data_IF_303757493779
#
_entry.id   IF_303757493779
#
_cell.length_a   1.000
_cell.length_b   1.000
_cell.length_c   1.000
_cell.angle_alpha   90.00
_cell.angle_beta   90.00
_cell.angle_gamma   90.00
#
_symmetry.space_group_name_H-M   'P 1'
#
loop_
_entity.id
_entity.type
_entity.pdbx_description
1 polymer ?
#
# COMPACT_ATOMS: atom_id res chain seq x y z
N UNK A 1 17.81 -31.07 -1.18
CA UNK A 1 17.28 -29.56 -1.32
C UNK A 1 16.24 -29.61 -1.88
N UNK A 2 15.23 -28.67 -1.41
CA UNK A 2 13.87 -28.75 -2.00
C UNK A 2 14.18 -26.99 -2.19
N UNK A 3 12.94 -26.36 -3.70
CA UNK A 3 12.90 -25.37 -3.56
C UNK A 3 11.42 -25.25 -4.14
N UNK A 4 11.19 -24.17 -3.74
CA UNK A 4 9.96 -23.31 -4.02
C UNK A 4 9.52 -22.35 -4.34
N UNK A 5 8.73 -21.50 -5.20
CA UNK A 5 8.35 -20.23 -5.40
C UNK A 5 7.11 -20.15 -4.18
N UNK A 6 7.47 -18.50 -3.69
CA UNK A 6 6.44 -18.35 -2.90
C UNK A 6 6.15 -17.12 -2.89
N UNK A 7 5.01 -16.44 -2.40
CA UNK A 7 4.77 -15.24 -2.43
C UNK A 7 4.73 -14.98 -0.99
N UNK A 8 4.51 -13.46 -0.64
CA UNK A 8 4.74 -13.13 1.19
C UNK A 8 3.67 -11.93 1.04
N UNK A 9 2.84 -12.17 2.10
CA UNK A 9 1.74 -11.65 2.23
C UNK A 9 2.42 -10.59 3.74
N UNK A 10 3.01 -10.96 4.52
CA UNK A 10 3.43 -11.11 5.79
C UNK A 10 4.98 -10.92 5.68
N UNK A 11 5.73 -10.72 5.00
CA UNK A 11 7.69 -11.02 4.90
C UNK A 11 8.28 -10.64 6.44
N UNK A 12 7.97 -10.06 7.48
CA UNK A 12 8.11 -10.06 8.52
C UNK A 12 7.88 -10.91 9.61
N UNK A 13 6.60 -11.51 9.74
CA UNK A 13 6.73 -13.00 10.21
C UNK A 13 7.13 -13.88 9.82
N UNK A 14 6.76 -14.19 8.28
CA UNK A 14 7.91 -15.03 7.66
C UNK A 14 9.84 -15.17 7.79
N UNK A 15 10.32 -14.03 8.11
CA UNK A 15 11.57 -13.62 8.26
C UNK A 15 11.83 -14.44 9.87
N UNK A 16 10.76 -14.06 10.63
CA UNK A 16 11.13 -14.03 12.05
C UNK A 16 10.37 -16.16 12.52
N UNK A 17 9.78 -16.59 11.62
CA UNK A 17 9.55 -17.96 11.86
C UNK A 17 10.82 -18.74 10.91
N UNK A 18 11.59 -18.04 10.21
CA UNK A 18 12.73 -18.43 9.45
C UNK A 18 13.91 -18.40 10.22
N UNK A 19 13.51 -17.59 11.78
CA UNK A 19 14.58 -17.66 12.81
C UNK A 19 15.92 -16.42 12.35
N UNK A 20 15.57 -15.31 11.64
CA UNK A 20 16.29 -14.34 10.95
C UNK A 20 16.64 -13.49 12.46
N UNK A 21 17.95 -12.92 12.34
CA UNK A 21 17.93 -12.02 13.71
C UNK A 21 17.20 -10.84 13.84
N UNK A 22 16.85 -9.86 14.32
CA UNK A 22 15.65 -9.03 14.49
C UNK A 22 16.17 -7.68 13.94
N UNK A 23 17.39 -7.51 13.80
CA UNK A 23 18.33 -6.43 12.60
C UNK A 23 17.92 -6.52 11.43
N UNK A 24 18.40 -7.81 10.88
CA UNK A 24 18.24 -8.29 9.87
C UNK A 24 16.96 -8.12 8.79
N UNK A 25 15.63 -8.58 9.97
CA UNK A 25 13.90 -8.56 10.08
C UNK A 25 14.00 -7.85 8.92
N UNK A 26 14.22 -6.37 9.82
CA UNK A 26 14.38 -5.22 9.03
C UNK A 26 14.75 -4.99 7.38
N UNK A 27 15.77 -4.92 7.62
CA UNK A 27 16.72 -5.14 6.30
C UNK A 27 15.79 -5.52 5.44
N UNK A 28 15.58 -7.00 5.48
CA UNK A 28 14.99 -8.27 4.34
C UNK A 28 13.69 -8.04 4.32
N UNK A 29 13.30 -7.21 4.98
CA UNK A 29 11.47 -6.79 4.52
C UNK A 29 11.42 -5.58 4.12
N UNK A 30 12.22 -4.70 3.78
CA UNK A 30 12.00 -3.43 2.97
C UNK A 30 12.61 -4.20 1.35
N UNK A 31 13.74 -4.88 1.55
CA UNK A 31 13.91 -5.68 0.20
C UNK A 31 13.22 -6.47 -0.73
N UNK A 32 12.57 -7.00 0.09
CA UNK A 32 11.28 -8.24 -0.45
C UNK A 32 10.19 -7.69 -0.59
N UNK A 33 9.25 -6.18 -0.50
CA UNK A 33 8.89 -5.45 -0.72
C UNK A 33 8.49 -4.65 -2.12
N UNK A 34 8.00 -5.43 -2.79
CA UNK A 34 8.50 -4.61 -4.64
C UNK A 34 7.00 -3.67 -4.06
N UNK A 35 7.56 -2.45 -5.21
CA UNK A 35 6.48 -1.60 -5.47
C UNK A 35 6.64 -1.09 -7.37
N UNK A 36 5.45 -0.01 -7.44
CA UNK A 36 5.15 0.11 -8.95
C UNK A 36 4.75 1.29 -8.52
N UNK A 37 5.04 2.24 -8.77
CA UNK A 37 4.01 3.72 -8.90
C UNK A 37 4.14 4.56 -10.75
N UNK A 38 3.36 4.91 -10.74
CA UNK A 38 2.82 5.45 -11.72
C UNK A 38 2.97 6.86 -11.65
N UNK A 39 3.74 7.53 -12.62
CA UNK A 39 3.94 8.77 -12.10
C UNK A 39 3.67 9.74 -13.45
N UNK A 40 2.70 10.93 -13.60
CA UNK A 40 2.07 11.63 -14.85
C UNK A 40 2.57 12.50 -14.72
N UNK A 41 2.73 13.62 -16.14
CA UNK A 41 3.25 14.65 -16.26
C UNK A 41 5.02 14.83 -16.00
N UNK A 42 5.75 13.78 -15.71
CA UNK A 42 7.16 13.96 -15.44
C UNK A 42 8.12 15.02 -16.39
N UNK A 43 8.15 15.93 -15.86
CA UNK A 43 9.70 17.11 -16.93
C UNK A 43 10.66 16.17 -17.10
N UNK A 44 10.81 16.16 -18.58
CA UNK A 44 11.91 15.14 -19.52
C UNK A 44 13.02 15.14 -18.34
N UNK A 45 13.68 16.34 -17.85
CA UNK A 45 14.81 16.12 -17.65
C UNK A 45 14.78 15.51 -15.84
N UNK A 46 13.78 15.61 -15.28
CA UNK A 46 13.46 14.34 -14.50
C UNK A 46 13.74 13.21 -14.68
N UNK A 47 12.61 12.81 -15.70
CA UNK A 47 12.44 11.65 -16.31
C UNK A 47 14.47 11.37 -16.32
N UNK A 48 14.64 11.74 -17.16
CA UNK A 48 16.37 11.19 -16.83
C UNK A 48 17.28 10.84 -16.18
N UNK A 49 16.92 12.06 -15.14
CA UNK A 49 17.81 11.93 -14.09
C UNK A 49 17.31 10.93 -12.87
N UNK A 50 16.00 10.95 -12.52
CA UNK A 50 15.26 9.49 -11.90
C UNK A 50 15.91 8.47 -12.73
N UNK A 51 15.69 7.93 -13.94
CA UNK A 51 16.52 6.80 -14.43
C UNK A 51 17.50 6.59 -14.48
N UNK A 52 18.56 7.58 -14.40
CA UNK A 52 19.93 7.04 -13.99
C UNK A 52 19.96 7.16 -12.30
N UNK A 53 19.58 7.35 -11.53
CA UNK A 53 19.33 7.39 -10.12
C UNK A 53 18.91 6.14 -9.45
N UNK A 54 17.63 6.13 -10.04
CA UNK A 54 17.30 4.58 -10.38
C UNK A 54 17.96 3.23 -10.47
N UNK A 55 18.42 3.20 -11.64
CA UNK A 55 19.69 2.27 -11.97
C UNK A 55 21.07 2.25 -11.33
N UNK A 56 20.87 3.19 -10.57
CA UNK A 56 22.44 3.35 -9.70
C UNK A 56 22.22 2.64 -8.49
N UNK A 57 21.17 2.19 -7.90
CA UNK A 57 20.86 1.70 -6.81
C UNK A 57 19.83 0.59 -7.09
N UNK A 58 19.93 -0.29 -8.60
CA UNK A 58 19.17 -1.33 -9.18
C UNK A 58 17.41 -1.67 -8.89
N UNK A 59 17.24 0.00 -9.04
CA UNK A 59 15.65 0.15 -9.25
C UNK A 59 15.36 0.57 -10.74
N UNK A 60 14.09 0.51 -11.46
CA UNK A 60 14.23 1.05 -12.97
C UNK A 60 13.15 1.87 -13.12
N UNK A 61 13.32 2.72 -13.98
CA UNK A 61 12.36 3.93 -14.36
C UNK A 61 11.74 3.40 -16.22
N UNK A 62 10.76 2.97 -16.28
CA UNK A 62 9.82 2.83 -17.47
C UNK A 62 9.74 4.13 -17.48
N UNK A 63 10.26 4.67 -18.97
CA UNK A 63 9.87 5.17 -19.60
C UNK A 63 9.43 5.93 -21.31
N UNK A 64 8.85 6.30 -22.16
CA UNK A 64 9.02 6.51 -23.65
C UNK A 64 9.72 6.44 -24.05
N UNK A 65 9.64 6.37 -25.47
CA UNK A 65 10.91 6.53 -25.94
C UNK A 65 10.82 7.55 -26.86
N UNK A 66 12.24 8.05 -26.84
CA UNK A 66 12.68 9.38 -26.90
C UNK A 66 12.94 10.62 -25.94
N UNK A 67 12.69 9.92 -24.73
CA UNK A 67 13.10 10.80 -23.41
C UNK A 67 14.55 11.22 -23.01
N UNK A 68 15.37 10.29 -23.96
CA UNK A 68 17.03 10.61 -23.88
C UNK A 68 16.99 12.41 -24.62
N UNK A 69 16.35 12.13 -25.83
CA UNK A 69 16.60 13.15 -26.63
C UNK A 69 15.48 14.38 -26.52
N UNK A 70 14.74 14.67 -25.77
CA UNK A 70 13.86 15.48 -24.77
C UNK A 70 12.81 15.32 -25.61
N UNK A 71 12.25 14.60 -26.89
CA UNK A 71 11.40 14.54 -28.23
C UNK A 71 9.56 14.94 -27.17
N UNK A 72 9.33 14.87 -25.77
CA UNK A 72 8.52 15.38 -25.36
C UNK A 72 9.05 16.47 -23.97
N UNK A 73 8.27 17.52 -23.72
CA UNK A 73 8.53 18.03 -22.50
C UNK A 73 8.29 17.45 -20.85
N UNK A 74 7.19 16.57 -20.93
CA UNK A 74 6.37 15.66 -20.13
C UNK A 74 6.06 15.17 -20.49
N UNK A 75 6.06 13.79 -20.00
CA UNK A 75 6.10 12.03 -20.07
C UNK A 75 5.46 11.29 -18.73
N UNK A 76 4.62 10.52 -19.09
CA UNK A 76 4.89 9.40 -17.82
C UNK A 76 5.15 8.12 -17.70
N UNK A 77 5.48 7.91 -17.20
CA UNK A 77 6.76 7.21 -16.03
C UNK A 77 5.88 6.17 -15.12
N UNK A 78 6.43 4.94 -15.01
CA UNK A 78 6.71 3.46 -14.00
C UNK A 78 7.75 3.35 -13.56
N UNK A 79 8.18 4.08 -12.14
CA UNK A 79 8.86 3.53 -11.50
C UNK A 79 8.77 2.38 -10.65
N UNK A 80 10.11 1.59 -10.38
CA UNK A 80 9.72 0.17 -10.30
C UNK A 80 11.05 -0.29 -9.08
N UNK A 81 10.59 -0.81 -8.11
CA UNK A 81 11.56 -0.86 -6.93
C UNK A 81 11.29 -1.23 -5.78
N UNK A 82 12.29 -1.46 -4.74
CA UNK A 82 11.81 -2.00 -3.16
C UNK A 82 11.56 -0.98 -2.08
N UNK A 83 11.09 -0.77 -1.18
CA UNK A 83 10.82 -0.34 -0.11
C UNK A 83 12.16 0.21 0.08
N UNK A 84 13.38 -0.91 0.03
CA UNK A 84 14.61 0.31 0.08
C UNK A 84 15.09 0.75 -1.06
N UNK A 85 15.02 1.03 -2.19
CA UNK A 85 15.04 1.48 -3.05
C UNK A 85 14.37 3.10 -3.12
N UNK A 86 13.18 2.81 -2.73
CA UNK A 86 12.02 4.14 -2.72
C UNK A 86 12.62 5.16 -1.89
N UNK A 87 13.10 4.53 -0.32
CA UNK A 87 13.98 5.39 0.69
C UNK A 87 15.07 5.77 0.13
N UNK A 88 15.85 4.96 -0.68
CA UNK A 88 17.49 5.73 -1.36
C UNK A 88 17.29 6.74 -2.18
N UNK A 89 16.02 6.77 -3.10
CA UNK A 89 15.25 7.47 -3.91
C UNK A 89 14.69 9.15 -3.57
N UNK A 90 14.05 8.82 -2.12
CA UNK A 90 13.64 10.02 -1.23
C UNK A 90 14.32 10.45 -1.19
N UNK A 91 15.63 10.09 -0.71
CA UNK A 91 17.17 11.20 -0.11
C UNK A 91 17.36 11.47 -0.91
N UNK A 92 18.36 11.18 -2.15
CA UNK A 92 18.60 11.13 -3.40
C UNK A 92 18.00 12.32 -3.96
N UNK A 93 16.61 11.83 -4.55
CA UNK A 93 16.17 13.40 -5.21
C UNK A 93 15.82 14.89 -4.63
N UNK A 94 15.99 14.83 -3.18
CA UNK A 94 15.87 15.89 -2.70
C UNK A 94 17.06 17.07 -2.87
N UNK A 95 17.64 16.69 -3.67
CA UNK A 95 18.62 17.73 -4.06
C UNK A 95 18.44 18.34 -5.13
N UNK A 96 17.87 17.22 -6.33
CA UNK A 96 17.75 17.39 -7.81
C UNK A 96 16.31 18.26 -8.25
N UNK A 97 16.24 18.76 -9.30
CA UNK A 97 15.71 19.94 -9.92
C UNK A 97 14.34 19.08 -10.45
N UNK A 98 14.24 19.65 -11.13
CA UNK A 98 12.44 19.52 -11.74
C UNK A 98 11.19 19.13 -11.17
N UNK A 99 10.85 19.28 -10.12
CA UNK A 99 9.66 18.91 -9.53
C UNK A 99 10.44 17.24 -8.47
N UNK A 100 11.88 16.62 -8.66
CA UNK A 100 11.99 15.56 -8.21
C UNK A 100 12.02 15.48 -6.72
N UNK A 101 12.13 16.24 -6.29
CA UNK A 101 12.37 17.34 -4.41
C UNK A 101 10.89 17.50 -4.31
N UNK A 102 9.56 17.19 -4.83
CA UNK A 102 8.49 16.73 -4.07
C UNK A 102 8.09 15.52 -4.58
N UNK A 103 8.39 14.72 -5.43
CA UNK A 103 8.75 13.52 -6.25
C UNK A 103 9.06 13.12 -4.88
N UNK A 104 10.16 13.19 -4.19
CA UNK A 104 11.21 12.78 -3.07
C UNK A 104 9.97 12.67 -1.43
N UNK A 105 9.48 13.25 -1.63
CA UNK A 105 8.42 13.33 -0.46
C UNK A 105 7.50 12.73 -0.38
N UNK A 106 7.09 12.48 -1.89
CA UNK A 106 6.02 11.42 -1.89
C UNK A 106 6.04 10.34 -1.72
N UNK A 107 7.42 9.63 -2.40
CA UNK A 107 8.13 8.63 -2.19
C UNK A 107 8.24 8.06 -0.70
N UNK A 108 8.55 8.94 0.63
CA UNK A 108 8.55 8.39 1.37
C UNK A 108 7.54 7.89 2.09
N UNK A 109 6.03 9.17 1.75
CA UNK A 109 4.99 9.14 2.15
C UNK A 109 4.24 7.44 1.30
N UNK A 110 4.53 6.78 0.14
CA UNK A 110 4.37 5.81 -0.05
C UNK A 110 5.25 4.48 0.45
N UNK A 111 6.53 4.48 1.00
CA UNK A 111 6.61 3.49 1.83
C UNK A 111 6.04 3.29 3.32
N UNK A 112 5.98 4.43 3.97
CA UNK A 112 5.32 4.20 4.99
C UNK A 112 4.62 2.94 5.52
N UNK A 113 4.59 2.44 5.94
CA UNK A 113 3.63 1.16 6.94
C UNK A 113 2.94 2.31 7.30
N UNK A 114 1.35 1.29 6.69
CA UNK A 114 0.08 2.48 7.07
C UNK A 114 -0.32 1.49 7.93
N UNK A 115 0.06 0.96 9.23
CA UNK A 115 -0.51 0.49 9.95
C UNK A 115 -2.32 0.32 10.38
N UNK A 116 -3.29 0.19 9.59
CA UNK A 116 -4.42 0.21 9.73
C UNK A 116 -4.41 -0.82 10.51
N UNK A 117 -5.20 -0.30 11.75
CA UNK A 117 -5.55 -1.84 12.85
C UNK A 117 -6.78 -2.11 12.28
N UNK A 118 -6.68 -3.94 12.41
CA UNK A 118 -8.47 -4.24 11.98
C UNK A 118 -9.53 -3.58 12.80
N UNK A 119 -10.73 -3.28 12.53
CA UNK A 119 -11.68 -3.22 12.44
C UNK A 119 -12.53 -3.81 12.07
N UNK A 120 -13.57 -4.49 13.51
CA UNK A 120 -14.51 -5.15 13.82
C UNK A 120 -15.63 -4.32 13.18
N UNK A 121 -16.57 -4.91 12.00
CA UNK A 121 -17.74 -4.52 11.98
C UNK A 121 -18.81 -5.31 12.62
N UNK A 122 -19.92 -4.58 13.29
CA UNK A 122 -21.22 -5.69 13.49
C UNK A 122 -22.05 -5.29 12.71
N UNK A 123 -22.60 -6.03 11.96
CA UNK A 123 -23.72 -6.53 10.60
C UNK A 123 -25.31 -6.29 11.03
N UNK A 124 -26.35 -5.32 11.13
CA UNK A 124 -27.69 -5.78 11.77
C UNK A 124 -28.33 -5.01 10.69
N UNK A 125 -29.51 -6.23 10.62
CA UNK A 125 -30.90 -6.38 9.42
C UNK A 125 -31.81 -5.91 9.84
N UNK A 126 -32.71 -5.04 9.43
CA UNK A 126 -33.66 -4.41 9.94
C UNK A 126 -34.74 -5.49 9.22
N UNK A 127 -34.56 -6.68 8.33
CA UNK A 127 -35.75 -7.31 7.29
C UNK A 127 -35.34 -8.66 7.70
N UNK A 128 -36.85 -9.84 7.52
CA UNK A 128 -37.02 -11.26 7.77
C UNK A 128 -36.30 -11.69 6.79
N UNK A 129 -35.52 -11.26 5.48
CA UNK A 129 -34.93 -11.96 4.77
C UNK A 129 -33.40 -12.14 4.37
N UNK A 130 -32.99 -11.45 5.74
CA UNK A 130 -31.31 -11.80 6.01
C UNK A 130 -31.06 -12.96 6.20
N UNK A 131 -30.16 -13.40 4.80
CA UNK A 131 -28.88 -14.65 5.07
C UNK A 131 -29.00 -15.19 6.63
N UNK A 132 -28.39 -13.82 7.59
CA UNK A 132 -28.12 -14.50 8.52
C UNK A 132 -28.81 -14.09 10.12
N UNK A 133 -29.86 -15.12 10.69
CA UNK A 133 -30.74 -15.32 11.19
C UNK A 133 -30.55 -14.32 12.97
N UNK A 134 -29.52 -14.35 12.85
CA UNK A 134 -29.19 -13.66 14.45
C UNK A 134 -28.88 -12.06 14.26
N UNK A 135 -28.49 -11.62 13.15
CA UNK A 135 -28.61 -10.47 12.85
C UNK A 135 -30.07 -9.45 12.69
N UNK A 136 -31.03 -10.24 12.69
CA UNK A 136 -32.41 -9.81 12.62
C UNK A 136 -33.10 -8.65 13.95
N UNK A 137 -33.78 -7.94 13.50
CA UNK A 137 -34.09 -7.30 15.13
C UNK A 137 -35.67 -6.49 14.24
N UNK A 138 -36.49 -6.58 15.78
CA UNK A 138 -37.52 -5.31 15.70
C UNK A 138 -36.76 -4.07 15.73
N UNK A 139 -37.82 -2.87 15.34
CA UNK A 139 -37.38 -1.38 15.98
C UNK A 139 -37.24 -1.32 17.65
N UNK A 140 -37.68 -2.18 18.13
CA UNK A 140 -38.09 -2.15 19.56
C UNK A 140 -36.40 -2.76 20.05
N UNK A 141 -35.88 -3.36 19.59
CA UNK A 141 -34.07 -3.66 19.84
C UNK A 141 -32.69 -3.27 19.65
N UNK A 142 -33.48 -2.98 18.50
CA UNK A 142 -32.20 -1.89 17.79
C UNK A 142 -31.21 -1.46 18.75
N UNK A 143 -31.70 -0.42 19.42
CA UNK A 143 -30.65 0.39 20.32
C UNK A 143 -29.74 -0.69 20.91
N UNK A 144 -30.17 -1.88 21.91
CA UNK A 144 -29.98 -2.98 22.71
C UNK A 144 -29.06 -4.04 22.32
N UNK A 145 -29.14 -3.94 20.86
CA UNK A 145 -28.26 -5.10 19.92
C UNK A 145 -26.53 -4.10 19.00
N UNK A 146 -26.87 -2.69 18.90
CA UNK A 146 -26.14 -1.94 18.68
C UNK A 146 -25.04 -2.04 20.26
N UNK A 147 -26.07 -1.65 21.15
CA UNK A 147 -25.08 -0.95 22.70
C UNK A 147 -24.16 -2.63 22.75
N UNK A 148 -24.59 -3.91 22.98
CA UNK A 148 -24.09 -4.84 23.06
C UNK A 148 -23.07 -5.44 22.10
N UNK A 149 -23.19 -4.95 20.76
CA UNK A 149 -21.98 -4.82 19.31
C UNK A 149 -21.04 -4.16 19.63
N UNK A 150 -21.21 -2.88 20.58
CA UNK A 150 -20.12 -1.99 20.58
C UNK A 150 -19.51 -2.88 21.86
N UNK A 151 -19.79 -2.80 23.16
CA UNK A 151 -19.68 -3.23 24.06
C UNK A 151 -18.53 -4.56 24.02
N UNK A 152 -19.31 -5.79 22.56
CA UNK A 152 -18.33 -6.61 22.28
C UNK A 152 -17.40 -6.64 21.27
N UNK A 153 -16.95 -4.83 21.70
CA UNK A 153 -15.80 -4.69 20.76
C UNK A 153 -16.14 -4.73 19.26
N UNK A 154 -16.89 -4.18 18.74
CA UNK A 154 -17.02 -3.57 17.35
C UNK A 154 -17.10 -1.99 17.08
N UNK A 155 -16.23 -1.57 16.06
CA UNK A 155 -15.64 -0.41 15.82
C UNK A 155 -16.89 0.31 14.83
N UNK A 156 -18.06 -0.42 14.10
CA UNK A 156 -18.19 -0.32 13.01
C UNK A 156 -19.76 -1.02 13.04
N UNK A 157 -20.41 -0.12 13.34
CA UNK A 157 -21.79 -1.00 12.94
C UNK A 157 -22.66 -0.39 11.33
N UNK A 158 -23.42 -1.28 10.81
CA UNK A 158 -23.60 -1.36 9.41
C UNK A 158 -24.92 -1.87 9.67
N UNK A 159 -26.15 -1.27 9.40
CA UNK A 159 -27.82 -1.18 9.73
C UNK A 159 -27.92 -1.11 8.10
N UNK A 160 -28.20 -2.20 7.61
CA UNK A 160 -28.94 -2.86 6.82
C UNK A 160 -30.48 -2.75 6.62
N UNK A 161 -31.55 -1.85 5.89
CA UNK A 161 -32.65 -1.72 6.14
C UNK A 161 -33.54 -2.31 4.63
N UNK A 162 -32.83 -2.85 4.00
CA UNK A 162 -33.39 -3.59 2.81
C UNK A 162 -32.23 -4.67 2.27
N UNK A 163 -33.30 -5.92 2.02
CA UNK A 163 -32.60 -7.23 1.20
C UNK A 163 -32.21 -6.56 -0.55
N UNK A 164 -31.13 -6.85 -0.99
CA UNK A 164 -30.60 -6.30 -2.37
C UNK A 164 -31.39 -7.96 -3.39
N UNK A 165 -31.71 -8.68 -3.02
CA UNK A 165 -32.96 -9.58 -3.47
C UNK A 165 -34.21 -8.84 -4.21
#
# INVERSE_FOLDING_TARGET
MQTYKISLSDTKKFYENLGCDSGGISILSKKSKLHTLYIKDLHVGAANILKQDALSIGADLAVPNGVIIAKDKYVNALLIGTTKHFENLARKELAQPFGLKELAKSLKDYVKEQNYPTKIMGVLNANEDSFFKDSRFDNSQACLKIEKMIEDGADIIDIGAVSSR
#
